data_IF_257195231166
#
_entry.id   IF_257195231166
#
_cell.length_a   1.000
_cell.length_b   1.000
_cell.length_c   1.000
_cell.angle_alpha   90.00
_cell.angle_beta   90.00
_cell.angle_gamma   90.00
#
_symmetry.space_group_name_H-M   'P 1'
#
loop_
_entity.id
_entity.type
_entity.pdbx_description
1 polymer ?
#
# COMPACT_ATOMS: atom_id res chain seq x y z
N UNK A 1 -1.98 10.92 7.91
CA UNK A 1 -2.94 9.63 7.32
C UNK A 1 -2.19 8.28 6.93
N UNK A 2 -2.75 7.62 7.70
CA UNK A 2 -2.21 6.58 6.98
C UNK A 2 -3.45 5.46 6.36
N UNK A 3 -3.17 4.70 4.96
CA UNK A 3 -4.29 4.18 4.43
C UNK A 3 -3.75 2.56 4.64
N UNK A 4 -4.85 2.08 4.71
CA UNK A 4 -4.81 0.42 4.74
C UNK A 4 -5.93 -0.33 3.95
N UNK A 5 -5.72 -1.45 3.42
CA UNK A 5 -6.48 -2.19 2.75
C UNK A 5 -6.52 -3.53 4.08
N UNK A 6 -7.78 -3.76 4.41
CA UNK A 6 -8.06 -4.88 5.76
C UNK A 6 -8.71 -5.83 5.08
N UNK A 7 -8.10 -7.28 5.58
CA UNK A 7 -9.73 -8.22 5.09
C UNK A 7 -9.51 -9.57 4.70
N UNK A 8 -9.87 -10.17 4.14
CA UNK A 8 -9.52 -11.47 3.37
C UNK A 8 -9.01 -10.95 2.04
N UNK A 9 -8.15 -12.26 1.28
CA UNK A 9 -7.40 -11.68 -0.20
C UNK A 9 -8.35 -11.52 -1.12
N UNK A 10 -8.41 -10.47 -1.69
CA UNK A 10 -9.74 -10.54 -2.39
C UNK A 10 -10.80 -10.04 -1.53
N UNK A 11 -10.76 -9.60 -0.93
CA UNK A 11 -12.32 -8.85 -0.11
C UNK A 11 -11.96 -7.68 1.07
N UNK A 12 -10.91 -6.95 0.49
CA UNK A 12 -10.17 -6.10 1.67
C UNK A 12 -11.25 -4.68 1.51
N UNK A 13 -11.18 -4.30 2.44
CA UNK A 13 -12.12 -3.11 2.99
C UNK A 13 -10.70 -2.03 2.70
N UNK A 14 -11.25 -0.65 2.55
CA UNK A 14 -10.27 0.08 2.17
C UNK A 14 -10.35 0.41 3.75
N UNK A 15 -9.44 1.30 4.58
CA UNK A 15 -9.30 1.56 6.21
C UNK A 15 -8.19 2.95 6.06
N UNK A 16 -8.35 3.28 7.74
CA UNK A 16 -7.41 4.21 7.49
C UNK A 16 -7.07 4.29 9.25
N UNK A 17 -5.55 4.05 9.78
CA UNK A 17 -5.37 4.57 11.26
C UNK A 17 -5.92 5.97 11.45
N UNK A 18 -6.97 6.09 12.96
CA UNK A 18 -7.26 7.10 13.44
C UNK A 18 -6.01 7.77 14.22
N UNK A 19 -6.21 8.76 15.02
CA UNK A 19 -5.12 9.87 15.84
C UNK A 19 -4.68 8.66 17.06
N UNK A 20 -5.72 7.54 17.13
CA UNK A 20 -5.05 6.71 18.58
C UNK A 20 -4.95 5.35 17.94
N UNK A 21 -4.18 5.73 16.92
CA UNK A 21 -3.80 4.24 16.15
C UNK A 21 -5.10 3.13 15.74
N UNK A 22 -6.10 3.45 16.02
CA UNK A 22 -7.57 2.01 16.05
C UNK A 22 -7.52 2.01 14.03
N UNK A 23 -7.58 1.08 13.28
CA UNK A 23 -8.18 0.33 11.93
C UNK A 23 -9.69 0.92 11.83
N UNK A 24 -10.09 2.13 11.12
CA UNK A 24 -11.13 2.78 10.95
C UNK A 24 -11.76 2.18 9.55
N UNK A 25 -13.03 2.08 9.43
CA UNK A 25 -13.57 1.44 8.08
C UNK A 25 -14.00 2.73 7.30
N UNK A 26 -13.25 3.14 6.19
CA UNK A 26 -13.40 4.29 5.49
C UNK A 26 -14.30 4.03 4.06
N UNK A 27 -14.90 2.74 3.86
CA UNK A 27 -16.17 2.39 3.08
C UNK A 27 -17.03 3.30 2.67
N UNK A 28 -17.46 4.11 3.37
CA UNK A 28 -18.44 5.08 3.26
C UNK A 28 -17.75 6.33 2.58
N UNK A 29 -16.58 6.43 2.31
CA UNK A 29 -15.86 7.29 1.77
C UNK A 29 -15.37 7.21 0.53
N UNK A 30 -15.02 6.00 0.00
CA UNK A 30 -14.29 5.00 -1.25
C UNK A 30 -14.71 3.71 -0.91
N UNK A 31 -14.36 3.33 -2.31
CA UNK A 31 -14.93 2.27 -2.72
C UNK A 31 -14.00 1.09 -2.29
N UNK A 32 -12.33 1.59 -2.45
CA UNK A 32 -11.58 0.88 -2.42
C UNK A 32 -10.16 1.99 -2.67
N UNK A 33 -9.11 1.34 -2.65
CA UNK A 33 -7.35 2.33 -2.73
C UNK A 33 -7.13 1.83 -3.95
N UNK A 34 -7.47 2.37 -4.85
CA UNK A 34 -7.25 2.46 -6.24
C UNK A 34 -7.09 3.35 -7.06
N UNK A 35 -6.47 3.37 -8.16
CA UNK A 35 -6.46 4.44 -8.95
C UNK A 35 -7.42 5.47 -9.18
N UNK A 36 -8.80 5.16 -8.70
CA UNK A 36 -9.99 6.11 -9.70
C UNK A 36 -10.14 6.78 -7.75
N UNK A 37 -9.68 6.61 -7.09
CA UNK A 37 -9.94 7.38 -5.23
C UNK A 37 -8.21 7.90 -5.00
N UNK A 38 -7.56 7.37 -5.74
CA UNK A 38 -6.23 7.84 -5.13
C UNK A 38 -5.68 9.27 -5.98
N UNK A 39 -6.48 10.17 -5.46
CA UNK A 39 -6.30 11.83 -5.99
C UNK A 39 -5.95 12.87 -5.02
N UNK A 40 -5.93 14.16 -4.92
CA UNK A 40 -5.68 15.17 -4.01
C UNK A 40 -7.26 15.31 -3.45
N UNK A 41 -8.44 15.41 -4.40
CA UNK A 41 -9.55 15.59 -3.95
C UNK A 41 -9.93 14.56 -2.85
N UNK A 42 -9.90 13.44 -3.14
CA UNK A 42 -10.13 12.63 -2.20
C UNK A 42 -9.33 12.55 -0.95
N UNK A 43 -7.83 12.71 -0.98
CA UNK A 43 -7.05 12.33 -0.44
C UNK A 43 -7.01 13.99 0.90
N UNK A 44 -7.67 14.53 0.37
CA UNK A 44 -7.93 16.28 1.19
C UNK A 44 -9.06 16.01 2.38
N UNK A 45 -10.14 15.15 1.40
CA UNK A 45 -11.38 14.71 1.97
C UNK A 45 -11.28 14.27 3.49
N UNK A 46 -10.39 12.81 2.98
CA UNK A 46 -10.56 12.18 3.55
C UNK A 46 -9.28 12.59 5.46
N UNK A 47 -7.93 13.45 4.92
CA UNK A 47 -7.45 13.86 5.92
C UNK A 47 -8.44 15.06 7.43
N UNK A 48 -9.48 15.50 6.18
CA UNK A 48 -10.56 16.50 6.84
C UNK A 48 -11.62 16.04 7.96
N UNK A 49 -11.62 14.69 7.62
CA UNK A 49 -12.93 13.71 8.24
C UNK A 49 -12.59 13.24 9.87
N UNK A 50 -13.23 13.21 10.40
CA UNK A 50 -13.58 12.53 11.50
C UNK A 50 -13.54 11.34 11.72
N UNK A 51 -12.30 10.92 11.38
CA UNK A 51 -11.86 9.38 11.78
C UNK A 51 -12.61 8.20 12.55
N UNK A 52 -13.04 9.19 13.56
CA UNK A 52 -12.78 8.67 15.14
C UNK A 52 -14.56 8.17 15.25
N UNK A 53 -14.90 8.87 14.18
CA UNK A 53 -16.69 8.30 14.15
C UNK A 53 -17.30 7.02 13.67
N UNK A 54 -15.97 7.02 12.29
CA UNK A 54 -15.76 5.54 11.74
C UNK A 54 -16.15 3.82 12.43
N UNK A 55 -16.81 3.33 11.81
CA UNK A 55 -16.84 1.70 11.95
C UNK A 55 -15.41 1.52 12.24
N UNK A 56 -14.95 0.96 13.69
CA UNK A 56 -13.52 -0.01 14.38
C UNK A 56 -13.47 -0.80 13.47
N UNK A 57 -12.20 -1.34 13.05
CA UNK A 57 -11.64 -2.88 12.56
C UNK A 57 -11.22 -3.82 13.43
N UNK A 58 -10.71 -4.81 13.62
CA UNK A 58 -10.00 -5.40 14.41
C UNK A 58 -8.39 -5.23 13.90
N UNK A 59 -8.53 -5.14 14.93
CA UNK A 59 -6.17 -5.36 14.87
C UNK A 59 -5.65 -6.66 14.27
N UNK A 60 -6.54 -7.62 14.78
CA UNK A 60 -6.23 -8.93 14.19
C UNK A 60 -6.51 -9.13 12.32
N UNK A 61 -7.01 -8.31 11.85
CA UNK A 61 -7.65 -8.25 10.89
C UNK A 61 -6.31 -8.28 9.40
N UNK A 62 -6.58 -8.97 8.64
CA UNK A 62 -5.02 -9.49 7.45
C UNK A 62 -5.33 -8.00 7.68
N UNK A 63 -4.01 -7.03 6.67
CA UNK A 63 -3.08 -6.57 6.17
C UNK A 63 -3.19 -6.67 5.11
N UNK A 64 -3.99 -6.12 3.87
CA UNK A 64 -3.69 -6.89 2.32
C UNK A 64 -2.76 -5.91 1.37
N UNK A 65 -2.52 -5.65 0.33
CA UNK A 65 -1.48 -4.64 -0.39
C UNK A 65 -2.49 -3.13 -0.14
N UNK A 66 -1.55 -2.64 0.30
CA UNK A 66 -2.22 -0.60 0.52
C UNK A 66 -2.88 -0.11 -0.52
N UNK A 67 -2.96 -0.43 -1.84
CA UNK A 67 -3.09 -0.12 -3.34
C UNK A 67 -3.64 -1.93 -4.05
N UNK A 68 -4.91 -1.42 -4.56
CA UNK A 68 -5.33 -2.01 -5.48
C UNK A 68 -5.58 -1.79 -7.13
N UNK A 69 -5.14 -2.78 -7.87
CA UNK A 69 -5.40 -2.30 -9.53
C UNK A 69 -4.44 -1.45 -10.08
N UNK A 70 -3.30 -1.28 -9.47
CA UNK A 70 -2.15 -0.60 -10.06
C UNK A 70 -1.72 -0.57 -11.42
N UNK A 71 -1.80 0.30 -12.20
CA UNK A 71 -1.44 0.19 -13.81
C UNK A 71 -0.01 0.05 -13.85
N UNK A 72 0.92 0.17 -12.79
CA UNK A 72 2.28 0.30 -13.23
C UNK A 72 3.08 -0.29 -11.89
N UNK A 73 4.09 -1.02 -11.61
CA UNK A 73 5.05 -1.24 -10.71
C UNK A 73 6.45 -0.98 -11.51
N UNK A 74 6.69 0.08 -10.36
CA UNK A 74 8.41 0.48 -11.20
C UNK A 74 9.30 0.57 -9.74
N UNK A 75 10.16 0.18 -10.26
CA UNK A 75 11.02 -0.26 -9.37
C UNK A 75 12.90 0.82 -9.77
N UNK A 76 13.48 0.85 -8.47
CA UNK A 76 14.35 1.72 -8.73
C UNK A 76 15.87 0.37 -8.54
N UNK A 77 16.96 0.40 -9.19
CA UNK A 77 17.85 -0.72 -8.86
C UNK A 77 19.20 0.45 -8.05
N UNK A 78 19.72 -0.32 -7.35
CA UNK A 78 20.79 -0.14 -7.18
C UNK A 78 20.40 1.08 -6.02
N UNK A 79 19.40 1.74 -5.40
CA UNK A 79 19.02 2.96 -4.73
C UNK A 79 19.80 3.12 -3.73
N UNK A 80 20.32 2.30 -2.64
CA UNK A 80 21.71 2.32 -1.67
C UNK A 80 22.56 2.19 -1.77
N UNK A 81 23.24 2.75 -1.30
CA UNK A 81 24.61 2.90 -1.93
C UNK A 81 25.43 1.26 -1.13
N UNK A 82 24.50 1.18 -0.10
CA UNK A 82 25.30 -0.37 0.10
C UNK A 82 24.91 -1.47 -0.41
N UNK A 83 23.92 -1.39 -1.12
CA UNK A 83 23.16 -2.38 -1.81
C UNK A 83 24.69 -2.28 -3.12
N UNK A 84 24.79 -1.31 -3.50
CA UNK A 84 25.57 -1.23 -4.66
C UNK A 84 27.48 -2.12 -4.34
N UNK A 85 27.34 -1.53 -2.67
CA UNK A 85 28.89 -1.67 -2.82
C UNK A 85 28.79 -3.55 -2.29
N UNK A 86 27.52 -4.24 -1.76
CA UNK A 86 27.70 -5.49 -2.02
C UNK A 86 27.37 -6.38 -2.87
N UNK A 87 26.94 -5.48 -4.09
CA UNK A 87 27.07 -6.35 -5.61
C UNK A 87 28.14 -6.35 -5.89
N UNK A 88 29.46 -5.08 -5.70
CA UNK A 88 30.59 -5.00 -6.41
C UNK A 88 30.53 -3.94 -7.12
N UNK A 89 29.15 -3.03 -7.63
CA UNK A 89 28.50 -2.27 -8.56
C UNK A 89 29.04 -1.01 -8.37
N UNK A 90 29.37 -0.32 -9.01
CA UNK A 90 29.51 1.48 -9.10
C UNK A 90 27.94 2.04 -8.61
N UNK A 91 27.98 2.83 -7.75
CA UNK A 91 27.16 3.61 -7.36
C UNK A 91 26.36 4.00 -8.93
N UNK A 92 25.05 3.91 -9.29
CA UNK A 92 24.22 4.95 -10.63
C UNK A 92 24.39 6.24 -10.55
N UNK A 93 24.67 7.01 -11.46
CA UNK A 93 24.66 8.37 -12.15
C UNK A 93 23.39 8.58 -11.83
N UNK A 94 22.13 7.90 -12.95
CA UNK A 94 20.90 7.92 -13.02
C UNK A 94 20.63 6.35 -12.51
N UNK A 95 18.83 7.15 -11.99
CA UNK A 95 18.26 5.94 -11.24
C UNK A 95 17.95 4.84 -12.43
N UNK A 96 18.53 3.24 -11.96
CA UNK A 96 18.66 2.75 -12.75
C UNK A 96 16.61 2.23 -12.58
N UNK A 97 15.69 2.09 -13.51
CA UNK A 97 13.86 1.72 -13.57
C UNK A 97 14.10 0.56 -14.54
N UNK A 98 13.04 0.19 -13.65
CA UNK A 98 12.59 -1.19 -14.35
C UNK A 98 11.23 -1.71 -13.79
N UNK A 99 10.48 -2.45 -14.88
CA UNK A 99 8.94 -2.59 -14.13
C UNK A 99 9.17 -4.07 -13.52
N UNK A 100 8.31 -4.39 -12.34
CA UNK A 100 7.58 -5.57 -12.20
C UNK A 100 6.47 -5.55 -12.59
N UNK A 101 5.68 -6.68 -12.77
CA UNK A 101 4.30 -7.29 -13.34
C UNK A 101 3.70 -7.14 -12.12
N UNK A 102 2.57 -5.94 -12.22
CA UNK A 102 1.44 -6.08 -10.84
C UNK A 102 0.91 -6.74 -10.48
N UNK A 103 0.81 -8.64 -10.67
CA UNK A 103 0.60 -9.28 -10.23
C UNK A 103 1.48 -9.88 -8.98
N UNK A 104 2.65 -9.47 -8.94
CA UNK A 104 3.56 -9.99 -7.71
C UNK A 104 3.30 -8.88 -6.58
N UNK A 105 2.35 -8.37 -6.00
CA UNK A 105 1.98 -7.03 -5.10
C UNK A 105 1.39 -8.22 -4.08
N UNK A 106 1.99 -8.25 -3.15
CA UNK A 106 1.12 -9.03 -2.15
C UNK A 106 1.18 -8.11 -0.52
N UNK A 107 -0.01 -8.61 0.54
CA UNK A 107 0.36 -7.96 1.38
C UNK A 107 1.49 -8.00 2.22
N UNK A 108 1.70 -7.14 3.32
CA UNK A 108 3.00 -7.01 3.71
C UNK A 108 3.35 -7.87 4.97
N UNK A 109 2.16 -8.92 5.05
CA UNK A 109 2.51 -10.31 6.21
C UNK A 109 1.65 -11.33 5.62
N UNK A 110 1.68 -11.46 4.06
CA UNK A 110 1.55 -12.73 3.45
C UNK A 110 2.84 -13.80 2.96
N UNK A 111 2.15 -15.03 3.07
CA UNK A 111 3.58 -15.37 2.42
C UNK A 111 3.63 -15.33 1.11
N UNK A 112 4.91 -15.78 0.80
CA UNK A 112 5.43 -15.55 -0.70
C UNK A 112 5.38 -17.11 -1.09
N UNK A 113 4.41 -17.25 -2.18
CA UNK A 113 4.15 -18.32 -3.13
C UNK A 113 5.32 -18.47 -4.24
N UNK A 114 5.40 -19.61 -3.86
CA UNK A 114 6.97 -20.08 -4.75
C UNK A 114 6.06 -21.50 -5.53
N UNK A 115 6.40 -20.87 -6.90
CA UNK A 115 5.16 -21.94 -8.07
C UNK A 115 6.26 -23.16 -8.13
N UNK A 116 6.04 -24.01 -7.78
CA UNK A 116 6.51 -25.21 -8.46
C UNK A 116 6.48 -25.61 -9.49
#
# INVERSE_FOLDING_TARGET
MKLLRVGQKGQEKPAALDKDGKIRDISSHISDLNPDFLNFETISKLQNADLSSLPELSSSERIGSCITKPGKFVAIGLNFSDHAAETGAEVPSEPITFMKATSCINGPNDDIEIVS
#
